data_IF_354865428637
#
_entry.id   IF_354865428637
#
_cell.length_a   1.000
_cell.length_b   1.000
_cell.length_c   1.000
_cell.angle_alpha   90.00
_cell.angle_beta   90.00
_cell.angle_gamma   90.00
#
_symmetry.space_group_name_H-M   'P 1'
#
loop_
_entity.id
_entity.type
_entity.pdbx_description
1 polymer ?
#
# COMPACT_ATOMS: atom_id res chain seq x y z
N UNK A 1 49.59 -61.53 -51.83
CA UNK A 1 48.47 -61.20 -51.96
C UNK A 1 47.05 -60.82 -51.16
N UNK A 2 47.46 -59.49 -50.88
CA UNK A 2 46.38 -59.01 -49.99
C UNK A 2 44.97 -59.73 -50.22
N UNK A 3 44.43 -60.17 -49.32
CA UNK A 3 42.78 -60.42 -49.14
C UNK A 3 42.26 -59.71 -47.75
N UNK A 4 41.62 -58.31 -47.78
CA UNK A 4 40.63 -58.03 -46.74
C UNK A 4 39.65 -58.69 -46.70
N UNK A 5 38.89 -58.97 -45.52
CA UNK A 5 37.67 -59.16 -45.44
C UNK A 5 36.90 -57.96 -44.92
N UNK A 6 35.62 -57.75 -45.16
CA UNK A 6 34.99 -56.83 -44.70
C UNK A 6 33.56 -57.62 -43.49
N UNK A 7 33.82 -56.59 -42.55
CA UNK A 7 32.63 -56.82 -41.51
C UNK A 7 31.19 -56.62 -41.23
N UNK A 8 30.20 -56.65 -41.32
CA UNK A 8 29.20 -55.99 -41.16
C UNK A 8 29.04 -54.97 -40.15
N UNK A 9 28.87 -53.88 -40.27
CA UNK A 9 28.31 -53.00 -39.05
C UNK A 9 26.72 -53.01 -38.88
N UNK A 10 26.79 -53.59 -37.44
CA UNK A 10 25.09 -53.60 -36.82
C UNK A 10 24.79 -52.24 -36.39
N UNK A 11 23.98 -51.71 -36.62
CA UNK A 11 23.45 -50.62 -36.10
C UNK A 11 22.13 -50.56 -35.04
N UNK A 12 23.01 -50.40 -33.54
CA UNK A 12 22.19 -50.42 -32.62
C UNK A 12 21.62 -49.01 -32.73
N UNK A 13 20.13 -48.66 -33.42
CA UNK A 13 19.67 -47.03 -32.85
C UNK A 13 18.95 -47.30 -31.70
N UNK A 14 19.47 -46.26 -30.20
CA UNK A 14 18.89 -46.33 -29.52
C UNK A 14 17.96 -44.57 -29.77
N UNK A 15 17.21 -45.39 -29.81
CA UNK A 15 15.69 -43.75 -29.50
C UNK A 15 15.75 -43.06 -28.50
N UNK A 16 15.95 -41.89 -28.45
CA UNK A 16 15.94 -40.88 -26.67
C UNK A 16 14.78 -40.70 -27.43
N UNK A 17 13.91 -41.00 -26.41
CA UNK A 17 12.47 -40.68 -25.95
C UNK A 17 12.32 -39.13 -25.53
N UNK A 18 12.42 -37.80 -26.57
CA UNK A 18 12.60 -36.79 -25.65
C UNK A 18 11.31 -36.50 -25.10
N UNK A 19 10.99 -36.89 -23.35
CA UNK A 19 9.60 -36.28 -23.11
C UNK A 19 9.71 -34.66 -23.29
N UNK A 20 9.12 -33.61 -23.83
CA UNK A 20 8.68 -32.60 -24.40
C UNK A 20 7.64 -32.38 -22.77
N UNK A 21 8.39 -31.86 -21.77
CA UNK A 21 7.62 -31.19 -20.87
C UNK A 21 6.97 -29.86 -21.49
N UNK A 22 5.66 -29.86 -21.80
CA UNK A 22 5.05 -28.80 -22.08
C UNK A 22 4.25 -27.61 -20.58
N UNK A 23 5.35 -27.35 -20.37
CA UNK A 23 4.83 -26.13 -19.39
C UNK A 23 3.80 -25.18 -19.76
N UNK A 24 2.62 -25.38 -19.49
CA UNK A 24 1.41 -24.73 -19.94
C UNK A 24 1.66 -23.66 -18.46
N UNK A 25 1.44 -22.41 -18.93
CA UNK A 25 1.44 -21.04 -18.24
C UNK A 25 -0.12 -21.64 -17.21
N UNK A 26 0.24 -21.36 -16.03
CA UNK A 26 -1.18 -21.59 -15.04
C UNK A 26 -1.22 -20.13 -15.28
N UNK A 27 -2.76 -20.41 -15.98
CA UNK A 27 -3.31 -18.78 -16.07
C UNK A 27 -3.75 -18.65 -14.11
N UNK A 28 -3.15 -17.66 -14.15
CA UNK A 28 -2.84 -16.88 -12.69
C UNK A 28 -4.76 -16.94 -12.63
N UNK A 29 -5.05 -17.72 -11.45
CA UNK A 29 -6.03 -17.09 -11.02
C UNK A 29 -6.76 -15.66 -10.79
N UNK A 30 -7.76 -15.31 -11.32
CA UNK A 30 -7.80 -13.81 -11.63
C UNK A 30 -9.16 -13.79 -10.28
N UNK A 31 -8.48 -13.43 -9.16
CA UNK A 31 -8.74 -12.88 -7.88
C UNK A 31 -10.08 -11.72 -8.03
N UNK A 32 -10.97 -12.16 -7.05
CA UNK A 32 -12.57 -11.43 -7.17
C UNK A 32 -12.00 -10.34 -6.36
N UNK A 33 -12.70 -9.56 -6.54
CA UNK A 33 -13.07 -8.36 -5.71
C UNK A 33 -12.79 -8.24 -3.99
N UNK A 34 -13.86 -9.48 -3.65
CA UNK A 34 -13.88 -9.78 -2.26
C UNK A 34 -12.01 -10.06 -1.98
N UNK A 35 -11.60 -11.26 -2.56
CA UNK A 35 -10.76 -11.53 -2.53
C UNK A 35 -9.10 -10.21 -2.75
N UNK A 36 -9.83 -9.64 -3.56
CA UNK A 36 -8.49 -8.33 -3.26
C UNK A 36 -8.39 -7.88 -2.18
N UNK A 37 -9.89 -7.67 -1.51
CA UNK A 37 -10.60 -7.13 -0.15
C UNK A 37 -9.94 -7.72 0.98
N UNK A 38 -9.99 -9.03 1.15
CA UNK A 38 -9.58 -9.83 1.96
C UNK A 38 -7.78 -9.10 2.32
N UNK A 39 -6.93 -9.33 0.60
CA UNK A 39 -5.69 -8.84 0.57
C UNK A 39 -6.07 -7.61 1.64
N UNK A 40 -6.39 -6.50 0.68
CA UNK A 40 -5.76 -5.03 1.09
C UNK A 40 -6.08 -4.89 2.87
N UNK A 41 -7.17 -5.71 3.02
CA UNK A 41 -7.61 -5.92 4.85
C UNK A 41 -6.31 -5.77 5.37
N UNK A 42 -5.38 -6.60 5.36
CA UNK A 42 -4.57 -7.82 5.89
C UNK A 42 -3.24 -6.22 5.97
N UNK A 43 -3.06 -5.93 4.99
CA UNK A 43 -2.15 -5.21 4.71
C UNK A 43 -2.06 -3.71 4.92
N UNK A 44 -3.33 -2.73 5.36
CA UNK A 44 -3.71 -1.34 5.38
C UNK A 44 -3.52 -1.09 7.02
N UNK A 45 -3.17 -0.62 7.09
CA UNK A 45 -2.82 0.23 8.43
C UNK A 45 -3.34 1.79 9.10
N UNK A 46 -3.83 1.92 9.69
CA UNK A 46 -4.30 3.07 10.49
C UNK A 46 -3.17 3.71 10.73
N UNK A 47 -2.83 5.04 9.98
CA UNK A 47 -1.50 5.93 11.56
C UNK A 47 -2.50 7.00 11.96
N UNK A 48 -2.46 7.38 13.19
CA UNK A 48 -3.37 8.20 14.28
C UNK A 48 -1.86 8.88 14.94
N UNK A 49 -1.78 10.11 15.50
CA UNK A 49 -1.28 10.95 16.07
C UNK A 49 -2.44 12.20 16.95
N UNK A 50 -2.12 12.65 18.21
CA UNK A 50 -2.91 13.53 18.21
C UNK A 50 -3.32 14.57 17.30
N UNK A 51 -3.14 14.91 16.34
CA UNK A 51 -3.11 15.94 15.20
C UNK A 51 -3.44 15.78 14.14
N UNK A 52 -3.29 14.39 13.65
CA UNK A 52 -3.15 13.70 12.66
C UNK A 52 -3.84 12.35 12.46
N UNK A 53 -4.45 11.95 11.05
CA UNK A 53 -5.26 11.01 10.75
C UNK A 53 -4.96 10.46 9.74
N UNK A 54 -4.74 9.36 9.29
CA UNK A 54 -4.30 9.07 7.44
C UNK A 54 -4.20 7.49 7.85
N UNK A 55 -3.67 6.98 6.82
CA UNK A 55 -3.30 5.15 6.30
C UNK A 55 -2.72 5.06 6.41
N UNK A 56 -1.86 4.07 5.77
CA UNK A 56 -0.89 3.01 5.28
C UNK A 56 -0.42 1.62 4.83
N UNK A 57 0.23 1.54 4.17
CA UNK A 57 0.34 -0.14 3.74
C UNK A 57 1.92 -0.15 4.22
N UNK A 58 1.48 -1.94 4.47
CA UNK A 58 3.26 -2.72 4.77
C UNK A 58 3.38 -2.99 3.60
N UNK A 59 5.12 -2.24 3.60
CA UNK A 59 5.73 -2.57 2.18
C UNK A 59 6.69 -3.65 2.37
N UNK A 60 7.33 -3.57 3.63
CA UNK A 60 8.61 -4.45 3.64
C UNK A 60 8.68 -4.85 5.44
N UNK A 61 9.51 -5.64 5.78
CA UNK A 61 9.65 -6.21 6.99
C UNK A 61 11.72 -6.89 7.30
N UNK A 62 12.02 -6.26 8.00
CA UNK A 62 12.92 -6.62 8.40
C UNK A 62 13.36 -7.23 9.52
N UNK A 63 13.28 -8.68 10.21
CA UNK A 63 12.89 -9.22 11.37
C UNK A 63 11.97 -8.65 11.85
N UNK A 64 11.87 -7.83 13.25
CA UNK A 64 10.76 -7.77 13.96
C UNK A 64 10.42 -6.10 13.49
N UNK A 65 11.15 -5.76 12.38
CA UNK A 65 10.67 -4.52 11.73
C UNK A 65 9.44 -4.23 10.82
N UNK A 66 8.89 -3.88 10.79
CA UNK A 66 7.71 -3.38 9.36
C UNK A 66 8.31 -1.76 8.96
N UNK A 67 7.87 -1.93 7.91
CA UNK A 67 7.88 -0.63 6.93
C UNK A 67 6.59 -0.21 6.33
N UNK A 68 6.44 0.91 6.83
CA UNK A 68 4.70 1.54 6.33
C UNK A 68 4.84 2.56 5.49
N UNK A 69 4.68 2.49 4.04
CA UNK A 69 4.45 3.73 2.86
C UNK A 69 3.13 4.54 3.26
N UNK A 70 3.41 5.71 3.67
CA UNK A 70 2.08 6.16 3.60
C UNK A 70 2.44 7.50 2.61
N UNK A 71 1.11 8.67 2.98
CA UNK A 71 1.50 9.96 2.16
C UNK A 71 2.20 10.85 3.35
N UNK A 72 2.95 11.71 2.49
CA UNK A 72 3.98 12.77 3.58
C UNK A 72 2.98 13.72 4.68
N UNK A 73 1.68 14.48 3.87
CA UNK A 73 1.14 14.87 4.73
C UNK A 73 0.46 14.21 6.20
N UNK A 74 0.69 12.81 5.70
CA UNK A 74 0.04 12.31 6.91
C UNK A 74 0.99 12.24 8.43
N UNK A 75 2.24 12.57 8.04
CA UNK A 75 3.28 12.41 9.03
C UNK A 75 3.91 13.54 9.04
N UNK A 76 4.02 14.84 8.46
CA UNK A 76 4.29 16.17 8.11
C UNK A 76 4.30 16.62 9.47
N UNK A 77 3.70 16.83 10.14
CA UNK A 77 3.98 17.35 11.90
C UNK A 77 4.23 16.17 12.83
N UNK A 78 5.51 16.55 13.38
CA UNK A 78 6.36 16.16 15.03
C UNK A 78 4.77 15.81 15.34
N UNK A 79 4.38 14.55 15.63
CA UNK A 79 3.58 14.14 16.99
C UNK A 79 3.82 12.60 17.45
N UNK A 80 2.64 12.08 18.64
CA UNK A 80 2.78 10.89 18.57
C UNK A 80 2.41 9.89 18.16
N UNK A 81 2.99 9.65 16.75
CA UNK A 81 2.06 8.56 15.55
C UNK A 81 2.01 7.04 15.83
N UNK A 82 1.21 7.01 15.76
CA UNK A 82 0.86 5.23 16.42
C UNK A 82 0.09 5.09 14.71
N UNK A 83 0.70 3.29 14.56
CA UNK A 83 0.15 2.36 13.60
C UNK A 83 -1.03 1.60 14.36
N UNK A 84 -1.85 1.21 13.74
CA UNK A 84 -2.82 0.09 13.93
C UNK A 84 -2.41 -0.70 13.02
N UNK A 85 -2.63 -1.87 13.18
CA UNK A 85 -2.46 -3.04 12.40
C UNK A 85 -3.84 -3.71 12.26
N UNK A 86 -4.25 -4.84 11.15
CA UNK A 86 -5.49 -5.35 10.83
C UNK A 86 -5.99 -5.83 12.02
N UNK A 87 -4.69 -6.60 13.10
CA UNK A 87 -5.67 -7.42 14.60
C UNK A 87 -5.91 -6.40 15.70
N UNK A 88 -6.12 -4.93 15.77
CA UNK A 88 -6.16 -3.89 16.23
C UNK A 88 -4.99 -3.77 17.53
N UNK A 89 -3.97 -4.19 16.93
CA UNK A 89 -2.96 -3.82 18.10
C UNK A 89 -2.43 -2.80 17.46
N UNK A 90 -1.52 -1.47 18.69
CA UNK A 90 -1.14 -0.31 18.25
C UNK A 90 0.24 -0.25 18.53
N UNK A 91 1.25 0.45 17.88
CA UNK A 91 2.50 0.28 18.17
C UNK A 91 2.83 1.85 17.87
N UNK A 92 3.84 2.14 18.46
CA UNK A 92 4.53 3.78 18.48
C UNK A 92 5.26 3.72 17.34
N UNK A 93 5.34 4.47 16.78
CA UNK A 93 6.46 5.25 15.42
C UNK A 93 7.50 6.26 16.40
N UNK A 94 8.49 5.62 15.99
CA UNK A 94 9.33 6.33 16.02
C UNK A 94 9.91 7.51 15.42
N UNK A 95 9.45 9.30 15.14
CA UNK A 95 9.39 10.31 14.90
C UNK A 95 10.53 10.84 13.98
N UNK A 96 11.31 10.43 14.88
CA UNK A 96 13.12 11.14 14.49
C UNK A 96 13.54 9.39 13.21
N UNK A 97 13.23 8.43 12.97
CA UNK A 97 13.22 7.62 11.71
C UNK A 97 12.24 7.80 11.06
N UNK A 98 11.45 8.47 10.72
CA UNK A 98 10.08 9.28 9.56
C UNK A 98 11.14 9.62 8.72
N UNK A 99 11.11 8.85 7.15
CA UNK A 99 11.37 8.76 6.04
C UNK A 99 10.93 9.59 4.63
N UNK A 100 11.11 10.93 4.94
CA UNK A 100 10.45 11.66 3.41
C UNK A 100 11.11 11.77 2.53
N UNK A 101 10.32 11.08 1.62
CA UNK A 101 11.07 10.88 0.13
C UNK A 101 10.88 12.59 -0.37
N UNK A 102 11.53 13.03 -1.23
CA UNK A 102 11.96 14.49 -1.74
C UNK A 102 11.31 14.87 -3.00
N UNK A 103 10.22 15.83 -2.70
CA UNK A 103 9.65 16.51 -3.98
C UNK A 103 8.74 15.46 -4.49
N UNK A 104 7.85 14.74 -3.29
CA UNK A 104 6.73 13.72 -3.50
C UNK A 104 6.05 13.62 -2.17
N UNK A 105 4.78 13.74 -2.28
CA UNK A 105 4.21 13.53 -1.17
C UNK A 105 3.95 12.06 -0.25
N UNK A 106 5.09 10.96 -0.18
CA UNK A 106 5.73 10.02 -0.20
C UNK A 106 6.60 10.09 1.43
N UNK A 107 5.96 9.40 2.50
CA UNK A 107 6.78 9.04 3.56
C UNK A 107 7.17 7.30 3.70
N UNK A 108 7.85 6.86 4.28
CA UNK A 108 8.01 5.95 5.48
C UNK A 108 8.14 5.99 6.79
N UNK A 109 6.80 5.22 6.96
CA UNK A 109 7.13 4.74 8.55
C UNK A 109 7.62 3.29 9.55
N UNK A 110 8.08 3.27 10.24
CA UNK A 110 8.35 1.95 10.71
C UNK A 110 7.82 1.49 12.19
N UNK A 111 7.72 0.73 12.40
CA UNK A 111 7.29 -0.05 13.59
C UNK A 111 7.63 -1.27 14.15
N UNK A 112 7.74 -2.27 15.31
CA UNK A 112 8.35 -3.25 15.25
C UNK A 112 7.28 -3.99 16.60
N UNK A 113 7.30 -5.01 15.71
CA UNK A 113 6.46 -6.49 16.17
C UNK A 113 6.72 -7.32 16.31
N UNK A 114 6.79 -8.75 17.00
CA UNK A 114 7.03 -9.91 17.09
C UNK A 114 5.98 -11.07 16.34
N UNK A 115 4.48 -10.36 16.22
CA UNK A 115 3.39 -10.09 15.03
C UNK A 115 3.89 -10.72 13.63
N UNK A 116 3.68 -11.73 13.11
CA UNK A 116 3.50 -11.75 11.82
C UNK A 116 2.52 -11.08 10.96
N UNK A 117 2.89 -9.88 10.50
CA UNK A 117 1.63 -9.21 9.38
C UNK A 117 1.99 -9.61 8.18
N UNK A 118 1.29 -9.55 7.16
CA UNK A 118 1.14 -9.41 5.83
C UNK A 118 1.96 -8.15 5.15
N UNK A 119 2.82 -8.90 4.49
CA UNK A 119 3.65 -7.55 3.14
C UNK A 119 3.19 -7.25 2.24
N UNK A 120 2.64 -6.04 1.45
CA UNK A 120 1.90 -6.17 0.36
C UNK A 120 2.54 -6.16 -0.77
N UNK A 121 2.26 -7.20 -1.72
CA UNK A 121 2.55 -7.53 -3.14
C UNK A 121 2.74 -5.34 -3.66
N UNK A 122 3.79 -5.53 -4.30
CA UNK A 122 4.14 -4.21 -5.15
C UNK A 122 3.70 -4.70 -6.82
N UNK A 123 2.90 -3.62 -7.72
CA UNK A 123 3.36 -3.81 -8.36
C UNK A 123 4.28 -2.58 -9.39
N UNK A 124 4.61 -3.30 -10.57
CA UNK A 124 5.14 -1.98 -11.74
C UNK A 124 3.99 -1.03 -12.30
N UNK A 125 3.48 -0.16 -11.38
CA UNK A 125 2.99 0.62 -11.83
C UNK A 125 2.82 1.13 -13.65
N UNK A 126 3.86 1.31 -14.17
CA UNK A 126 4.09 1.21 -15.69
C UNK A 126 3.20 0.05 -16.69
N UNK A 127 2.47 -1.06 -16.00
CA UNK A 127 1.71 -1.81 -16.77
C UNK A 127 0.40 -1.70 -16.49
N UNK A 128 0.03 -0.61 -15.46
CA UNK A 128 -1.66 0.31 -15.11
C UNK A 128 -1.53 1.16 -16.16
N UNK A 129 -2.93 0.85 -17.03
CA UNK A 129 -3.40 1.38 -18.24
C UNK A 129 -4.86 2.02 -17.53
N UNK A 130 -5.50 2.89 -18.22
CA UNK A 130 -6.68 3.74 -18.70
C UNK A 130 -7.87 2.27 -18.39
N UNK A 131 -8.85 2.44 -17.65
CA UNK A 131 -10.05 1.37 -17.99
C UNK A 131 -9.65 -0.04 -17.00
N UNK A 132 -8.49 -0.16 -16.76
CA UNK A 132 -8.00 -0.77 -15.47
C UNK A 132 -8.95 -0.73 -14.38
N UNK A 133 -9.67 -2.33 -13.79
CA UNK A 133 -10.20 -1.95 -12.33
C UNK A 133 -9.39 -1.48 -11.42
N UNK A 134 -9.41 -0.60 -10.05
CA UNK A 134 -8.85 -0.45 -9.14
C UNK A 134 -9.28 -0.64 -7.54
N UNK A 135 -8.68 -0.55 -6.63
CA UNK A 135 -9.36 -0.76 -5.67
C UNK A 135 -8.53 -0.02 -4.59
N UNK A 136 -9.21 1.19 -3.78
CA UNK A 136 -8.48 1.75 -2.41
C UNK A 136 -9.13 1.31 -1.22
N UNK A 137 -8.21 0.99 -0.10
CA UNK A 137 -8.31 0.50 0.87
C UNK A 137 -7.79 1.66 1.98
N UNK A 138 -8.74 1.88 2.98
CA UNK A 138 -7.71 3.09 4.00
C UNK A 138 -9.06 3.38 5.28
N UNK A 139 -8.40 4.06 6.32
CA UNK A 139 -9.11 4.48 7.35
C UNK A 139 -10.16 5.90 7.46
N UNK A 140 -10.89 6.35 7.22
CA UNK A 140 -11.74 7.42 7.27
C UNK A 140 -11.63 7.98 8.55
N UNK A 141 -11.34 9.49 8.79
CA UNK A 141 -11.54 9.71 10.03
C UNK A 141 -12.69 9.68 10.50
N UNK A 142 -12.44 9.65 12.08
CA UNK A 142 -13.85 9.49 12.71
C UNK A 142 -14.88 10.59 12.85
N UNK A 143 -16.21 10.45 12.63
CA UNK A 143 -16.81 11.85 12.44
C UNK A 143 -16.94 12.03 13.97
N UNK A 144 -17.71 11.72 14.54
CA UNK A 144 -18.71 12.23 16.12
C UNK A 144 -18.13 11.07 16.97
N UNK A 145 -17.61 10.06 16.46
CA UNK A 145 -17.49 8.85 17.16
C UNK A 145 -16.29 8.28 17.46
N UNK A 146 -15.92 7.53 17.97
CA UNK A 146 -14.60 7.02 18.26
C UNK A 146 -14.17 5.90 17.65
N UNK A 147 -15.51 5.00 17.02
CA UNK A 147 -15.27 4.17 16.25
C UNK A 147 -14.86 4.47 14.65
N UNK A 148 -14.39 3.64 14.81
CA UNK A 148 -13.43 3.82 12.79
C UNK A 148 -13.97 2.68 12.26
N UNK A 149 -14.42 2.17 11.00
CA UNK A 149 -14.22 1.55 9.92
C UNK A 149 -13.81 1.60 9.02
N UNK A 150 -12.64 0.83 8.62
CA UNK A 150 -11.91 0.57 7.15
C UNK A 150 -12.82 0.72 6.36
N UNK A 151 -12.73 1.58 4.89
CA UNK A 151 -13.32 1.40 4.08
C UNK A 151 -12.38 0.36 2.56
N UNK A 152 -13.28 0.41 1.47
CA UNK A 152 -12.61 -0.59 0.64
C UNK A 152 -13.88 -0.26 -0.29
N UNK A 153 -12.95 0.74 -1.74
CA UNK A 153 -13.94 0.67 -2.42
C UNK A 153 -13.41 0.61 -4.05
N UNK A 154 -14.31 0.26 -5.47
CA UNK A 154 -14.15 0.05 -6.07
C UNK A 154 -14.13 1.06 -7.00
N UNK A 155 -12.94 1.27 -8.15
CA UNK A 155 -13.62 2.09 -9.35
C UNK A 155 -12.63 1.77 -10.30
N UNK A 156 -12.07 2.55 -11.62
CA UNK A 156 -10.93 2.38 -12.52
C UNK A 156 -10.37 3.31 -12.62
N UNK A 157 -9.23 3.36 -13.77
CA UNK A 157 -8.34 4.04 -13.84
C UNK A 157 -8.67 5.15 -14.81
N UNK A 158 -9.12 6.32 -14.77
CA UNK A 158 -9.41 7.28 -15.44
C UNK A 158 -8.33 8.07 -16.32
N UNK A 159 -7.28 8.11 -16.10
CA UNK A 159 -6.06 8.94 -16.70
C UNK A 159 -4.79 8.92 -16.05
N UNK A 160 -3.59 9.60 -16.58
CA UNK A 160 -2.52 9.77 -15.95
C UNK A 160 -2.55 11.77 -16.02
N UNK A 161 -2.51 12.27 -15.09
CA UNK A 161 -1.30 13.82 -15.67
C UNK A 161 -0.20 13.31 -16.67
N UNK A 162 -0.34 14.70 -17.40
CA UNK A 162 1.55 14.95 -18.09
C UNK A 162 2.56 14.79 -17.27
N UNK A 163 2.00 16.06 -16.07
CA UNK A 163 3.21 16.09 -15.46
C UNK A 163 2.70 15.90 -14.16
N UNK A 164 3.47 15.16 -13.34
CA UNK A 164 3.02 15.11 -11.81
C UNK A 164 3.09 16.06 -11.10
N UNK A 165 2.34 16.46 -10.00
CA UNK A 165 2.17 17.28 -8.90
C UNK A 165 2.33 16.49 -7.41
N UNK A 166 3.24 16.96 -7.05
CA UNK A 166 3.85 16.47 -5.54
C UNK A 166 4.05 14.79 -5.63
N UNK A 167 4.34 14.13 -7.03
CA UNK A 167 4.11 12.52 -7.22
C UNK A 167 2.87 12.55 -7.85
N UNK A 168 1.63 12.96 -7.61
CA UNK A 168 0.48 12.93 -7.88
C UNK A 168 0.09 12.74 -9.55
N UNK A 169 0.50 11.65 -10.16
CA UNK A 169 -0.29 11.08 -11.24
C UNK A 169 -1.55 10.55 -11.72
N UNK A 170 -1.31 9.25 -11.34
CA UNK A 170 -2.84 8.17 -11.69
C UNK A 170 -3.57 8.80 -11.17
N UNK A 171 -5.15 8.51 -11.92
CA UNK A 171 -6.42 9.35 -11.49
C UNK A 171 -7.39 8.50 -12.13
N UNK A 172 -7.85 7.94 -11.17
CA UNK A 172 -9.52 7.43 -10.82
C UNK A 172 -10.81 7.58 -9.76
N UNK A 173 -11.55 6.71 -10.52
CA UNK A 173 -12.88 7.27 -10.07
C UNK A 173 -13.30 6.36 -8.63
N UNK A 174 -12.57 6.14 -7.77
CA UNK A 174 -13.37 5.16 -6.54
C UNK A 174 -13.62 6.35 -5.50
N UNK A 175 -14.89 6.09 -4.66
CA UNK A 175 -15.45 6.90 -3.46
C UNK A 175 -13.97 6.78 -2.37
N UNK A 176 -13.77 8.24 -1.96
CA UNK A 176 -12.76 8.09 -0.71
C UNK A 176 -13.21 9.07 0.30
N UNK A 177 -12.60 9.07 0.99
CA UNK A 177 -12.81 10.23 2.71
C UNK A 177 -11.78 10.33 2.77
N UNK A 178 -11.69 11.67 3.62
CA UNK A 178 -10.81 12.19 4.70
C UNK A 178 -10.18 11.13 5.79
N UNK A 179 -9.14 10.95 5.84
CA UNK A 179 -8.43 10.10 6.56
C UNK A 179 -7.74 8.84 5.51
N UNK A 180 -8.46 8.60 4.34
CA UNK A 180 -7.79 7.24 2.94
C UNK A 180 -6.71 7.44 2.87
N UNK A 181 -6.35 8.79 3.03
CA UNK A 181 -4.93 9.19 2.15
C UNK A 181 -3.70 8.26 3.04
N UNK A 182 -2.56 8.20 2.51
CA UNK A 182 -1.70 7.45 2.11
C UNK A 182 -2.02 5.82 2.66
N UNK A 183 -3.33 5.69 2.14
CA UNK A 183 -3.73 3.98 1.83
C UNK A 183 -3.01 3.33 0.68
N UNK A 184 -3.79 1.78 0.19
CA UNK A 184 -2.82 1.56 -0.61
C UNK A 184 -3.72 1.31 -1.93
N UNK A 185 -4.20 1.77 -3.37
CA UNK A 185 -4.47 1.86 -4.47
C UNK A 185 -3.96 0.67 -5.08
N UNK A 186 -5.00 -0.90 -4.99
CA UNK A 186 -4.45 -2.00 -5.76
C UNK A 186 -4.93 -2.57 -6.81
N UNK A 187 -4.50 -3.11 -8.04
CA UNK A 187 -4.69 -3.75 -8.92
C UNK A 187 -5.64 -5.13 -9.09
N UNK A 188 -6.79 -5.58 -9.55
CA UNK A 188 -7.52 -6.77 -9.64
C UNK A 188 -6.40 -7.80 -9.20
N UNK A 189 -5.15 -8.04 -9.11
CA UNK A 189 -4.26 -8.81 -8.15
C UNK A 189 -4.08 -8.97 -6.98
N UNK A 190 -4.67 -7.81 -6.32
CA UNK A 190 -4.15 -7.27 -4.66
C UNK A 190 -2.88 -6.76 -4.81
N UNK A 191 -2.68 -6.44 -5.83
CA UNK A 191 -0.68 -5.54 -6.09
C UNK A 191 -1.05 -4.17 -5.49
N UNK A 192 -0.60 -3.27 -4.72
CA UNK A 192 -0.13 -2.27 -4.67
C UNK A 192 0.01 -0.95 -6.23
N UNK A 193 -0.20 -0.78 -6.77
CA UNK A 193 -0.16 0.13 -7.84
C UNK A 193 -0.11 1.82 -7.31
N UNK A 194 -0.26 2.53 -6.53
CA UNK A 194 0.03 3.33 -5.98
C UNK A 194 -0.60 3.93 -4.52
N UNK A 195 -0.19 5.54 -4.04
CA UNK A 195 -0.52 5.76 -3.02
C UNK A 195 -1.60 6.61 -2.82
N UNK A 196 -2.77 5.97 -2.37
CA UNK A 196 -3.95 7.20 -2.22
C UNK A 196 -3.48 8.38 -1.46
N UNK A 197 -3.66 9.88 -2.03
CA UNK A 197 -4.02 10.87 -1.10
C UNK A 197 -4.57 12.13 -1.22
N UNK A 198 -4.82 12.38 -2.44
CA UNK A 198 -5.49 13.68 -3.32
C UNK A 198 -7.31 13.39 -3.17
N UNK A 199 -7.81 13.48 -2.45
CA UNK A 199 -9.64 13.52 -3.55
C UNK A 199 -10.26 14.72 -3.06
N UNK A 200 -12.21 14.12 -3.30
CA UNK A 200 -12.43 15.11 -3.68
C UNK A 200 -13.48 15.24 -2.54
N UNK A 201 -12.49 16.32 -2.03
CA UNK A 201 -12.70 17.09 -0.53
C UNK A 201 -11.87 17.66 -0.27
N UNK A 202 -11.34 18.71 -1.38
CA UNK A 202 -10.30 19.87 -0.90
C UNK A 202 -11.13 21.04 -1.49
N UNK A 203 -11.79 21.49 -1.04
CA UNK A 203 -12.34 23.36 -1.02
C UNK A 203 -10.85 24.11 -1.17
N UNK A 204 -10.52 24.89 -1.79
CA UNK A 204 -9.66 25.81 -2.05
C UNK A 204 -9.09 26.23 -0.46
N UNK A 205 -10.37 26.64 0.38
CA UNK A 205 -9.81 26.97 1.53
C UNK A 205 -9.42 26.12 2.76
N UNK A 206 -9.74 25.03 2.13
CA UNK A 206 -9.31 23.80 3.23
C UNK A 206 -7.98 23.37 3.08
N UNK A 207 -7.55 23.65 1.66
CA UNK A 207 -6.14 23.26 1.27
C UNK A 207 -5.15 24.42 1.51
N UNK A 208 -5.67 25.82 1.82
CA UNK A 208 -4.95 27.09 2.47
C UNK A 208 -4.73 26.74 3.53
N UNK A 209 -6.06 26.48 4.79
CA UNK A 209 -5.82 25.93 5.51
C UNK A 209 -4.81 25.27 5.86
N UNK A 210 -4.44 24.35 5.50
CA UNK A 210 -3.09 23.11 5.98
C UNK A 210 -2.13 23.72 5.63
N UNK A 211 -2.08 25.45 4.93
CA UNK A 211 -0.47 25.86 5.46
C UNK A 211 -0.36 25.80 4.00
N UNK A 212 -0.91 25.43 2.52
CA UNK A 212 -0.36 25.30 1.36
C UNK A 212 -0.83 27.00 0.94
N UNK A 213 -0.02 27.89 0.47
CA UNK A 213 -0.43 29.28 -0.80
C UNK A 213 -1.39 28.84 -1.41
N UNK A 214 -1.99 30.17 -1.44
CA UNK A 214 -3.33 30.40 -1.87
C UNK A 214 -3.26 30.39 -3.04
N UNK A 215 -2.33 30.36 -4.12
CA UNK A 215 -2.51 30.42 -5.19
C UNK A 215 -1.83 28.64 -6.13
N UNK A 216 -1.16 28.65 -5.17
CA UNK A 216 -0.85 27.10 -4.96
C UNK A 216 -2.31 25.96 -4.49
N UNK A 217 -2.82 26.62 -3.61
CA UNK A 217 -4.00 25.85 -2.73
C UNK A 217 -5.48 25.62 -4.61
N UNK A 218 -5.55 27.25 -4.79
CA UNK A 218 -6.34 27.11 -6.10
C UNK A 218 -5.86 26.72 -7.41
N UNK A 219 -4.56 26.32 -7.48
CA UNK A 219 -4.63 25.10 -8.37
C UNK A 219 -5.09 23.74 -8.47
N UNK A 220 -4.07 23.73 -7.06
CA UNK A 220 -4.91 22.09 -6.64
C UNK A 220 -6.28 22.07 -6.97
N UNK A 221 -7.08 22.80 -6.01
CA UNK A 221 -7.98 22.63 -6.28
C UNK A 221 -8.94 22.40 -7.86
N UNK A 222 -8.08 23.05 -9.13
CA UNK A 222 -8.50 23.37 -10.34
C UNK A 222 -8.26 22.06 -10.90
N UNK A 223 -6.88 20.91 -10.42
CA UNK A 223 -6.60 19.97 -10.51
C UNK A 223 -7.80 18.94 -9.84
N UNK A 224 -8.09 19.14 -9.03
CA UNK A 224 -8.88 18.14 -8.10
C UNK A 224 -10.38 18.17 -8.59
N UNK A 225 -10.79 17.12 -9.41
CA UNK A 225 -12.29 17.34 -10.24
C UNK A 225 -12.94 16.57 -9.51
N UNK A 226 -14.57 16.80 -9.14
CA UNK A 226 -15.25 16.15 -8.14
C UNK A 226 -15.53 14.89 -9.13
N UNK A 227 -15.12 13.42 -8.11
CA UNK A 227 -15.64 12.44 -9.15
C UNK A 227 -14.17 12.13 -9.01
N UNK A 228 -12.94 12.80 -9.09
CA UNK A 228 -11.79 12.07 -9.40
C UNK A 228 -10.73 12.08 -7.68
N UNK A 229 -9.90 11.00 -7.89
CA UNK A 229 -8.91 11.13 -6.90
C UNK A 229 -7.69 11.13 -7.66
N UNK A 230 -6.71 10.84 -6.99
CA UNK A 230 -5.52 11.45 -7.58
C UNK A 230 -4.17 9.99 -6.64
N UNK A 231 -3.44 9.38 -6.82
CA UNK A 231 -2.40 8.56 -6.30
C UNK A 231 -1.04 9.28 -7.40
N UNK A 232 0.01 8.72 -6.03
CA UNK A 232 1.42 8.46 -6.48
C UNK A 232 1.63 7.16 -7.40
N UNK A 233 1.93 6.70 -8.28
CA UNK A 233 2.04 5.98 -8.29
C UNK A 233 3.57 5.00 -8.25
N UNK A 234 3.29 3.55 -7.76
CA UNK A 234 4.24 2.98 -6.57
C UNK A 234 5.59 2.91 -7.47
N UNK A 235 5.82 3.22 -8.94
CA UNK A 235 7.46 3.07 -9.25
C UNK A 235 8.43 4.62 -8.80
N UNK A 236 7.35 5.58 -8.15
CA UNK A 236 8.15 7.11 -7.63
C UNK A 236 8.60 6.64 -6.44
N UNK A 237 7.91 5.83 -5.52
CA UNK A 237 8.57 5.17 -4.45
C UNK A 237 9.61 4.34 -4.70
N UNK A 238 9.52 3.43 -5.60
CA UNK A 238 10.65 2.55 -6.35
C UNK A 238 12.15 3.58 -6.93
N UNK A 239 11.86 4.19 -7.15
CA UNK A 239 12.60 4.83 -7.32
C UNK A 239 13.40 6.15 -6.55
N UNK A 240 13.07 6.38 -5.94
CA UNK A 240 13.17 7.30 -4.73
C UNK A 240 13.82 6.73 -3.89
N UNK A 241 12.91 5.81 -2.99
CA UNK A 241 13.57 4.89 -1.94
C UNK A 241 14.82 4.86 -1.68
N UNK A 242 15.71 3.71 -2.56
CA UNK A 242 17.09 3.61 -2.66
C UNK A 242 17.96 4.93 -2.68
N UNK A 243 17.53 5.99 -3.14
CA UNK A 243 17.83 7.70 -2.85
C UNK A 243 18.05 8.42 -1.81
N UNK A 244 17.14 7.62 -1.23
CA UNK A 244 17.16 8.09 0.30
C UNK A 244 18.00 6.94 1.32
N UNK A 245 18.39 6.12 0.51
CA UNK A 245 19.04 4.68 1.60
C UNK A 245 18.40 3.92 2.18
N UNK A 246 16.57 3.84 1.82
CA UNK A 246 16.02 3.14 2.26
C UNK A 246 15.93 1.84 1.21
N UNK A 247 16.75 0.84 1.70
CA UNK A 247 16.99 -0.55 1.41
C UNK A 247 16.52 -1.66 1.37
N UNK A 248 14.80 -1.85 1.12
CA UNK A 248 13.97 -2.61 1.98
C UNK A 248 14.10 -3.82 0.65
N UNK A 249 13.04 -4.95 1.59
CA UNK A 249 13.02 -6.47 0.61
C UNK A 249 11.67 -5.97 0.53
N UNK A 250 10.98 -5.45 -0.85
CA UNK A 250 10.38 -5.53 -1.79
C UNK A 250 9.97 -6.71 -2.87
N UNK A 251 8.43 -7.09 -2.68
CA UNK A 251 8.23 -7.84 -3.25
C UNK A 251 6.82 -7.32 -4.38
N UNK A 252 7.91 -6.93 -5.55
CA UNK A 252 7.72 -6.31 -6.88
C UNK A 252 7.07 -7.55 -7.95
N UNK A 253 6.14 -7.32 -8.38
CA UNK A 253 5.40 -7.79 -9.25
C UNK A 253 5.28 -6.97 -11.21
N UNK A 254 6.52 -7.20 -11.54
CA UNK A 254 6.57 -7.02 -13.23
C UNK A 254 5.20 -6.80 -14.65
N UNK A 255 4.17 -8.07 -13.57
CA UNK A 255 3.39 -8.91 -14.84
C UNK A 255 2.15 -7.72 -15.12
N UNK A 256 1.93 -7.75 -16.24
CA UNK A 256 0.62 -7.03 -16.57
C UNK A 256 -0.93 -7.25 -15.18
N UNK A 257 -1.60 -6.47 -15.17
CA UNK A 257 -2.23 -6.58 -13.79
C UNK A 257 -3.34 -8.31 -14.45
N UNK A 258 -4.00 -8.68 -14.06
CA UNK A 258 -4.59 -10.28 -14.16
C UNK A 258 -5.90 -9.24 -14.45
N UNK A 259 -6.99 -10.28 -15.17
CA UNK A 259 -8.42 -9.71 -15.20
C UNK A 259 -8.93 -10.27 -14.02
N UNK A 260 -9.96 -8.82 -13.64
CA UNK A 260 -10.87 -9.33 -12.12
C UNK A 260 -11.82 -10.62 -12.48
N UNK A 261 -11.63 -11.88 -11.48
CA UNK A 261 -12.80 -13.09 -11.81
C UNK A 261 -13.88 -12.48 -11.28
N UNK A 262 -14.59 -11.62 -10.42
CA UNK A 262 -15.77 -10.83 -10.11
C UNK A 262 -15.56 -9.60 -9.29
N UNK A 263 -16.36 -8.56 -9.67
CA UNK A 263 -16.80 -7.37 -8.86
C UNK A 263 -16.89 -7.45 -7.65
N UNK A 264 -16.28 -6.56 -7.02
CA UNK A 264 -16.67 -6.28 -5.31
C UNK A 264 -18.29 -6.25 -5.71
N UNK A 265 -18.76 -6.60 -4.65
CA UNK A 265 -19.88 -6.04 -4.30
C UNK A 265 -19.85 -6.04 -2.07
N UNK A 266 -20.32 -4.57 -1.94
CA UNK A 266 -20.45 -4.32 -0.69
C UNK A 266 -21.21 -4.98 0.43
N UNK A 267 -21.00 -5.71 1.36
CA UNK A 267 -22.04 -5.93 2.26
C UNK A 267 -22.76 -5.10 3.07
N UNK A 268 -24.33 -6.04 3.01
CA UNK A 268 -24.88 -4.56 3.78
C UNK A 268 -24.73 -4.10 5.08
N UNK A 269 -23.66 -4.79 5.70
CA UNK A 269 -23.27 -4.61 7.00
C UNK A 269 -21.60 -4.82 6.95
N UNK A 270 -20.56 -3.90 7.87
CA UNK A 270 -19.04 -3.63 7.99
C UNK A 270 -18.99 -5.23 8.61
N UNK A 271 -18.12 -5.19 8.39
CA UNK A 271 -16.84 -7.10 8.28
C UNK A 271 -16.11 -6.18 9.61
N UNK A 272 -16.59 -7.42 10.92
CA UNK A 272 -15.89 -7.29 11.87
C UNK A 272 -14.43 -7.31 12.08
N UNK A 273 -13.88 -7.39 11.16
CA UNK A 273 -12.72 -7.26 10.91
C UNK A 273 -12.26 -5.53 10.54
N UNK A 274 -13.20 -4.98 10.10
CA UNK A 274 -13.00 -4.44 9.03
C UNK A 274 -13.45 -3.26 10.47
N UNK A 275 -13.57 -2.90 11.84
CA UNK A 275 -14.23 -2.01 12.54
C UNK A 275 -13.00 -2.27 13.91
N UNK A 276 -12.69 -1.06 14.09
CA UNK A 276 -12.60 -0.62 15.74
C UNK A 276 -13.02 0.50 16.32
N UNK A 277 -13.99 -0.22 17.60
CA UNK A 277 -14.91 0.10 18.48
C UNK A 277 -14.58 1.02 19.14
N UNK A 278 -13.72 1.55 20.06
CA UNK A 278 -12.97 2.90 20.14
C UNK A 278 -11.55 2.99 20.22
N UNK A 279 -11.07 4.06 19.36
CA UNK A 279 -9.52 3.90 19.14
C UNK A 279 -8.89 4.58 20.33
N UNK A 280 -9.31 5.20 21.12
CA UNK A 280 -8.72 5.57 22.09
C UNK A 280 -8.11 4.67 23.05
N UNK A 281 -9.12 3.45 23.10
CA UNK A 281 -9.13 2.44 24.09
C UNK A 281 -8.30 1.25 23.44
N UNK A 282 -7.55 1.52 21.85
CA UNK A 282 -6.61 0.89 21.06
C UNK A 282 -5.29 1.83 21.21
N UNK A 283 -5.36 3.08 21.19
CA UNK A 283 -4.09 3.76 21.33
C UNK A 283 -3.64 3.79 23.05
N UNK A 284 -4.78 3.80 23.72
CA UNK A 284 -4.12 3.98 25.16
C UNK A 284 -2.87 2.62 25.48
N UNK A 285 -3.10 2.05 25.24
CA UNK A 285 -2.52 0.50 24.91
C UNK A 285 -1.08 0.78 25.08
N UNK A 286 -0.62 1.64 24.08
CA UNK A 286 1.10 1.96 23.82
C UNK A 286 1.21 3.14 24.76
N UNK A 287 0.33 3.96 25.43
CA UNK A 287 0.56 4.53 26.53
C UNK A 287 1.06 4.17 27.53
N UNK A 288 -0.16 3.13 28.08
CA UNK A 288 0.31 2.64 28.88
C UNK A 288 1.69 1.96 29.16
N UNK A 289 2.14 1.20 28.44
CA UNK A 289 3.38 0.26 28.03
C UNK A 289 4.80 1.51 28.22
N UNK A 290 4.00 2.52 27.29
CA UNK A 290 5.37 3.48 27.70
C UNK A 290 5.47 4.27 28.95
N UNK A 291 4.68 4.67 30.00
CA UNK A 291 4.39 4.93 30.77
C UNK A 291 5.38 4.08 32.02
N UNK A 292 4.50 2.74 31.71
CA UNK A 292 5.13 1.40 32.75
C UNK A 292 6.94 1.33 32.77
N UNK A 293 7.32 1.79 31.33
CA UNK A 293 9.01 1.87 30.94
C UNK A 293 9.54 3.05 31.38
N UNK A 294 8.61 4.29 31.45
CA UNK A 294 9.42 5.47 32.11
C UNK A 294 9.36 5.23 33.56
N UNK A 295 8.44 4.72 34.82
CA UNK A 295 8.09 4.29 36.04
C UNK A 295 9.45 3.56 36.24
N UNK A 296 9.58 2.36 35.24
CA UNK A 296 10.60 1.63 35.49
C UNK A 296 11.72 1.89 35.27
N UNK A 297 12.38 2.56 34.36
CA UNK A 297 13.00 3.17 34.26
C UNK A 297 13.51 4.56 35.34
N UNK A 298 12.67 5.41 35.95
CA UNK A 298 12.86 6.29 36.73
C UNK A 298 13.11 6.12 37.99
N UNK A 299 12.78 4.59 38.46
CA UNK A 299 13.15 4.06 39.82
C UNK A 299 14.47 3.49 39.45
N UNK A 300 15.17 2.64 38.36
CA UNK A 300 16.25 2.31 38.13
C UNK A 300 17.56 3.01 38.22
N UNK A 301 17.53 4.55 37.23
CA UNK A 301 18.19 5.64 37.21
C UNK A 301 18.49 5.21 35.85
N UNK A 302 18.08 4.70 34.54
CA UNK A 302 18.46 4.56 33.19
C UNK A 302 18.25 6.10 32.41
#
# INVERSE_FOLDING_TARGET
>A
MKLTPELPAIFTGTAIVSALVVVLPQAALALTGEEVNDIAREVTVLISGENSHGSGVIVSQNGDTYYVLTANHVVAREDDHKIVTADKKAYAVDYGKVKRLPGVDLAVVEFSSEEDYQVAKLANSDQVTEGKPVFVSGWPAPGSTNQLIRQFTDGRVSGFLPQSYEGYQMIYTNVTRRGMSGGPVLDAGGRVVGIHGLADAEDAGLIESQGVDPDAARSIAGLIKPGFNYAIPIKTFLTLAPQEGLYLSLDVDNSAAPPLGAPYVANSEPDSRDTIDDINSTLDTVNDAVDTLRNVCGFLGC
#
